data_IF_332820832635
#
_entry.id   IF_332820832635
#
_cell.length_a   1.000
_cell.length_b   1.000
_cell.length_c   1.000
_cell.angle_alpha   90.00
_cell.angle_beta   90.00
_cell.angle_gamma   90.00
#
_symmetry.space_group_name_H-M   'P 1'
#
loop_
_entity.id
_entity.type
_entity.pdbx_description
1 polymer ?
#
# COMPACT_ATOMS: atom_id res chain seq x y z
N UNK A 1 0.80 20.23 -5.44
CA UNK A 1 1.19 18.99 -4.46
C UNK A 1 1.51 18.11 -5.72
N UNK A 2 2.73 17.20 -6.00
CA UNK A 2 2.70 16.07 -6.38
C UNK A 2 1.67 15.35 -5.16
N UNK A 3 1.31 14.21 -5.78
CA UNK A 3 0.51 13.10 -5.53
C UNK A 3 0.97 11.77 -6.37
N UNK A 4 1.20 11.08 -5.08
CA UNK A 4 2.22 9.60 -5.68
C UNK A 4 1.11 8.26 -5.07
N UNK A 5 0.34 7.63 -5.93
CA UNK A 5 -0.22 6.53 -5.39
C UNK A 5 -0.11 4.93 -5.96
N UNK A 6 -0.56 4.37 -4.80
CA UNK A 6 -0.55 2.28 -5.10
C UNK A 6 -2.11 2.35 -4.48
N UNK A 7 -2.65 1.72 -5.93
CA UNK A 7 -3.98 1.89 -5.93
C UNK A 7 -3.89 -0.08 -6.04
N UNK A 8 -5.01 -0.57 -5.36
CA UNK A 8 -5.12 -2.35 -5.38
C UNK A 8 -6.76 -2.65 -5.24
N UNK A 9 -6.99 -3.19 -6.95
CA UNK A 9 -8.70 -3.11 -7.48
C UNK A 9 -8.76 -4.66 -7.63
N UNK A 10 -9.76 -5.23 -6.68
CA UNK A 10 -10.37 -6.71 -7.40
C UNK A 10 -11.65 -6.38 -8.09
N UNK A 11 -12.47 -5.33 -7.89
CA UNK A 11 -13.44 -4.82 -8.44
C UNK A 11 -13.97 -3.96 -8.53
N UNK A 12 -14.79 -2.66 -9.18
CA UNK A 12 -14.86 -1.69 -8.49
C UNK A 12 -15.73 -1.17 -7.18
N UNK A 13 -16.23 -2.60 -6.54
CA UNK A 13 -16.90 -2.31 -4.98
C UNK A 13 -15.79 -2.84 -3.92
N UNK A 14 -14.37 -3.05 -4.25
CA UNK A 14 -13.59 -3.48 -3.43
C UNK A 14 -12.39 -3.29 -4.23
N UNK A 15 -11.63 -2.05 -3.50
CA UNK A 15 -10.24 -1.55 -3.47
C UNK A 15 -9.90 -0.76 -2.77
N UNK A 16 -8.61 -0.77 -2.32
CA UNK A 16 -7.95 0.19 -1.59
C UNK A 16 -6.79 1.11 -2.49
N UNK A 17 -6.80 2.38 -1.91
CA UNK A 17 -6.31 3.42 -2.50
C UNK A 17 -4.84 3.93 -1.05
N UNK A 18 -3.64 3.63 -1.46
CA UNK A 18 -2.20 4.52 -0.61
C UNK A 18 -1.70 5.52 -1.71
N UNK A 19 -1.86 6.70 -0.44
CA UNK A 19 -1.82 7.92 -1.39
C UNK A 19 -0.83 8.89 -0.61
N UNK A 20 0.71 8.79 -1.27
CA UNK A 20 1.67 9.75 -0.94
C UNK A 20 1.37 11.16 -1.21
N UNK A 21 1.42 12.39 -0.26
CA UNK A 21 1.84 13.75 -0.50
C UNK A 21 2.89 14.44 -0.53
N UNK A 22 4.04 14.73 -1.47
CA UNK A 22 4.88 15.13 -1.34
C UNK A 22 5.36 15.11 -2.73
N UNK A 23 6.82 16.17 -3.06
CA UNK A 23 7.51 16.03 -4.08
C UNK A 23 8.30 15.07 -3.80
N UNK A 24 8.72 13.92 -3.27
CA UNK A 24 9.55 12.88 -3.26
C UNK A 24 7.92 11.35 -2.54
N UNK A 25 8.44 10.39 -3.37
CA UNK A 25 7.37 9.62 -2.63
C UNK A 25 8.33 8.99 -1.99
N UNK A 26 9.66 8.53 -1.55
CA UNK A 26 10.35 8.06 -0.67
C UNK A 26 10.52 8.74 0.91
N UNK A 27 9.91 10.03 1.06
CA UNK A 27 9.65 10.67 1.72
C UNK A 27 8.17 11.43 1.97
N UNK A 28 7.34 11.20 1.42
CA UNK A 28 6.42 12.28 1.47
C UNK A 28 5.90 12.73 2.80
N UNK A 29 5.04 13.68 2.98
CA UNK A 29 4.91 14.55 3.82
C UNK A 29 3.81 13.98 4.99
N UNK A 30 3.05 12.91 4.13
CA UNK A 30 1.90 12.09 4.87
C UNK A 30 1.57 10.97 3.72
N UNK A 31 1.14 10.32 4.64
CA UNK A 31 0.16 9.49 3.83
C UNK A 31 -0.93 9.05 3.82
N UNK A 32 -2.04 8.55 2.82
CA UNK A 32 -3.57 8.69 3.52
C UNK A 32 -3.79 7.03 2.83
N UNK A 33 -4.75 6.61 3.61
CA UNK A 33 -5.45 5.16 3.32
C UNK A 33 -6.82 5.30 2.70
N UNK A 34 -7.49 4.91 1.65
CA UNK A 34 -8.69 4.80 1.98
C UNK A 34 -8.97 3.20 1.51
N UNK A 35 -10.09 2.61 1.37
CA UNK A 35 -10.70 1.30 1.15
C UNK A 35 -12.08 1.23 0.79
N UNK A 36 -12.70 0.90 -0.09
CA UNK A 36 -13.74 0.33 -0.21
C UNK A 36 -14.19 -1.28 -0.38
N UNK A 37 -15.64 -1.90 0.22
CA UNK A 37 -16.48 -2.97 0.24
C UNK A 37 -15.37 -4.06 1.09
N UNK A 38 -15.80 -4.68 1.62
CA UNK A 38 -15.57 -5.45 2.91
C UNK A 38 -14.11 -6.41 2.36
N UNK A 39 -13.72 -6.55 1.35
CA UNK A 39 -12.62 -7.25 1.14
C UNK A 39 -11.65 -6.04 0.94
N UNK A 40 -11.94 -4.92 0.58
CA UNK A 40 -11.22 -4.11 0.22
C UNK A 40 -10.53 -3.45 1.84
N UNK A 41 -11.29 -3.11 2.67
CA UNK A 41 -11.05 -3.21 4.03
C UNK A 41 -10.52 -3.92 4.79
N UNK A 42 -10.81 -5.55 4.88
CA UNK A 42 -9.68 -6.34 5.24
C UNK A 42 -8.35 -6.56 3.95
N UNK A 43 -8.20 -5.76 3.34
CA UNK A 43 -6.83 -5.94 2.44
C UNK A 43 -6.03 -5.09 3.24
N UNK A 44 -6.88 -3.61 3.23
CA UNK A 44 -6.17 -1.97 3.86
C UNK A 44 -5.49 -3.00 4.92
N UNK A 45 -6.23 -2.88 5.96
CA UNK A 45 -5.75 -3.65 7.47
C UNK A 45 -4.97 -4.88 7.53
N UNK A 46 -4.77 -5.87 6.80
CA UNK A 46 -3.40 -6.76 6.16
C UNK A 46 -2.13 -5.58 5.77
N UNK A 47 -1.95 -5.05 4.96
CA UNK A 47 -1.17 -3.77 4.09
C UNK A 47 -1.47 -3.06 5.45
N UNK A 48 -1.64 -2.33 6.39
CA UNK A 48 -1.37 -1.72 7.21
C UNK A 48 -0.53 -2.35 8.57
N UNK A 49 -1.25 -3.41 8.83
CA UNK A 49 -0.14 -4.44 9.70
C UNK A 49 1.41 -4.88 9.28
N UNK A 50 1.53 -5.25 8.02
CA UNK A 50 2.68 -5.64 7.38
C UNK A 50 3.84 -4.25 7.03
N UNK A 51 2.98 -2.74 6.66
CA UNK A 51 3.44 -1.71 6.70
C UNK A 51 4.04 -1.29 8.49
N UNK A 52 3.67 -1.42 9.47
CA UNK A 52 3.70 -1.20 10.47
C UNK A 52 4.78 -2.06 11.73
N UNK A 53 4.52 -3.05 10.82
CA UNK A 53 5.28 -4.23 11.57
C UNK A 53 5.58 -5.54 10.79
N UNK A 54 6.84 -4.56 10.06
CA UNK A 54 7.25 -5.58 8.69
C UNK A 54 8.34 -6.46 9.63
N UNK A 55 7.43 -7.74 8.43
CA UNK A 55 8.36 -9.55 8.76
C UNK A 55 10.00 -8.33 9.00
N UNK A 56 10.98 -9.95 9.56
CA UNK A 56 11.87 -9.16 9.83
C UNK A 56 12.89 -9.43 8.23
N UNK A 57 12.80 -9.83 7.29
CA UNK A 57 12.82 -10.02 6.26
C UNK A 57 12.29 -8.63 4.99
N UNK A 58 11.99 -7.82 6.07
CA UNK A 58 11.20 -6.63 5.00
C UNK A 58 11.14 -5.38 5.67
N UNK A 59 11.92 -5.61 7.37
CA UNK A 59 12.63 -4.42 8.06
C UNK A 59 13.62 -3.16 7.10
N UNK A 60 14.41 -3.41 6.17
CA UNK A 60 14.97 -2.97 5.49
C UNK A 60 14.17 -1.99 4.65
N UNK A 61 12.75 -2.07 4.49
CA UNK A 61 11.74 -1.49 3.16
C UNK A 61 10.98 -0.25 3.88
N UNK A 62 11.20 -0.26 5.11
CA UNK A 62 9.97 0.76 5.74
C UNK A 62 10.92 1.54 6.78
N UNK A 63 11.32 2.66 6.16
CA UNK A 63 12.12 3.75 6.90
C UNK A 63 11.43 4.43 8.27
N UNK A 64 9.70 4.53 7.51
CA UNK A 64 9.02 5.50 8.47
C UNK A 64 7.45 4.76 7.53
N UNK A 65 6.35 5.28 8.77
CA UNK A 65 5.02 5.40 8.44
C UNK A 65 4.79 6.28 7.50
N UNK A 66 5.24 6.93 7.07
CA UNK A 66 5.53 8.25 5.94
C UNK A 66 6.06 7.80 4.60
N UNK A 67 6.76 6.56 4.74
CA UNK A 67 7.55 5.68 3.34
C UNK A 67 6.92 4.75 2.40
N UNK A 68 6.33 5.83 1.42
CA UNK A 68 5.21 5.31 0.32
C UNK A 68 6.16 3.49 -0.46
N UNK A 69 7.16 3.58 -0.32
CA UNK A 69 8.10 2.45 -1.18
C UNK A 69 7.95 1.44 0.04
N UNK A 70 8.16 1.77 1.31
CA UNK A 70 7.77 0.84 2.63
C UNK A 70 6.05 0.54 2.01
N UNK A 71 5.56 1.09 1.85
CA UNK A 71 3.97 0.79 1.27
C UNK A 71 3.91 -0.11 0.40
N UNK A 72 4.52 0.18 -0.66
CA UNK A 72 4.43 -0.84 -1.91
C UNK A 72 5.24 -2.07 -1.55
N UNK A 73 6.41 -2.24 -0.97
CA UNK A 73 6.78 -3.47 -0.58
C UNK A 73 5.80 -4.06 0.01
N UNK A 74 5.26 -3.33 1.65
CA UNK A 74 3.74 -4.43 1.97
C UNK A 74 2.58 -4.68 0.86
N UNK A 75 2.50 -3.99 0.01
CA UNK A 75 1.57 -4.41 -0.91
C UNK A 75 1.94 -5.83 -1.53
N UNK A 76 3.17 -5.80 -1.90
CA UNK A 76 3.79 -6.63 -3.15
C UNK A 76 3.87 -8.03 -1.97
N UNK A 77 3.98 -7.64 -0.65
CA UNK A 77 4.29 -9.49 -0.08
C UNK A 77 2.36 -9.48 0.38
N UNK A 78 1.95 -8.80 1.01
CA UNK A 78 0.33 -9.43 0.77
C UNK A 78 -0.16 -9.88 -0.03
N UNK A 79 -0.09 -8.92 -1.42
CA UNK A 79 -0.82 -9.63 -2.57
C UNK A 79 -0.09 -10.78 -2.99
N UNK A 80 1.19 -11.23 -3.05
CA UNK A 80 1.82 -12.45 -3.41
C UNK A 80 1.37 -13.13 -1.92
N UNK A 81 1.19 -13.46 -0.79
CA UNK A 81 0.38 -14.22 0.33
C UNK A 81 -1.08 -14.13 -0.35
N UNK A 82 -1.77 -13.58 -1.29
CA UNK A 82 -3.28 -13.35 -1.60
C UNK A 82 -3.39 -13.83 -2.98
N UNK A 83 -2.26 -14.50 -3.57
CA UNK A 83 -1.96 -14.65 -5.30
C UNK A 83 -3.21 -15.52 -5.65
N UNK A 84 -4.59 -16.22 -5.01
CA UNK A 84 -5.26 -17.04 -5.67
C UNK A 84 -6.46 -15.97 -5.85
N UNK A 85 -6.49 -14.21 -5.33
CA UNK A 85 -7.37 -13.46 -5.41
C UNK A 85 -6.80 -12.90 -6.66
N UNK A 86 -7.68 -12.44 -7.32
CA UNK A 86 -7.60 -11.29 -8.42
C UNK A 86 -7.75 -9.98 -8.72
N UNK A 87 -6.82 -9.52 -7.29
CA UNK A 87 -6.08 -8.16 -7.25
C UNK A 87 -5.24 -7.34 -8.13
N UNK A 88 -5.55 -6.48 -8.73
CA UNK A 88 -4.35 -5.75 -9.60
C UNK A 88 -4.17 -4.42 -8.72
N UNK A 89 -2.54 -4.35 -8.88
CA UNK A 89 -1.78 -3.60 -8.20
C UNK A 89 -1.40 -2.27 -9.42
N UNK A 90 -2.14 -0.79 -9.51
CA UNK A 90 -1.23 0.22 -10.12
C UNK A 90 -0.75 0.63 -9.36
N UNK A 91 0.34 2.05 -9.49
CA UNK A 91 1.32 2.91 -9.30
C UNK A 91 1.72 3.52 -10.03
N UNK A 92 2.14 5.37 -9.47
CA UNK A 92 2.42 5.85 -10.26
C UNK A 92 3.73 6.68 -9.65
N UNK A 93 4.54 5.41 -9.10
CA UNK A 93 5.83 5.86 -8.71
C UNK A 93 6.62 5.72 -9.66
N UNK A 94 7.76 6.13 -9.52
CA UNK A 94 9.24 6.04 -10.29
C UNK A 94 10.16 4.71 -10.19
#
# INVERSE_FOLDING_TARGET
MAEWYIRIVLNPENCVEITGYGPDPTYPSRIETCARGDRGQALLEEIRAEALYPPQDMKWALQSENDLYGWHAAVGSVIDRRRTEAWQVEHNLP
#
